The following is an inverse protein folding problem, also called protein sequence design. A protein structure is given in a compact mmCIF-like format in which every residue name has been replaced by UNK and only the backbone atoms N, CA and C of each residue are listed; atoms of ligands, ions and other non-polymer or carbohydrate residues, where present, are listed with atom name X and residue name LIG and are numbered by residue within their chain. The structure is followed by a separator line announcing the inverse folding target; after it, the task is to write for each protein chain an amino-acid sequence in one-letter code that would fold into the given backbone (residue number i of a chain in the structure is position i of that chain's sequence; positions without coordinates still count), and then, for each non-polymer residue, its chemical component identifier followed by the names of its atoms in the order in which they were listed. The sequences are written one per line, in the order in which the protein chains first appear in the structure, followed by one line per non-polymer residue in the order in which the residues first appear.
data_IF_549617404718
#
_entry.id   IF_549617404718
#
_cell.length_a   1.000
_cell.length_b   1.000
_cell.length_c   1.000
_cell.angle_alpha   90.00
_cell.angle_beta   90.00
_cell.angle_gamma   90.00
#
_symmetry.space_group_name_H-M   'P 1'
#
loop_
_entity.id
_entity.type
_entity.pdbx_description
1 polymer ?
#
# COMPACT_ATOMS: atom_id res chain seq x y z
N UNK A 1 -32.77 40.14 32.63
CA UNK A 1 -32.95 39.44 32.03
C UNK A 1 -33.13 39.41 30.16
N UNK A 2 -31.86 38.89 29.82
CA UNK A 2 -31.46 38.13 28.79
C UNK A 2 -31.25 36.99 28.12
N UNK A 3 -31.49 36.04 27.91
CA UNK A 3 -31.22 34.92 27.25
C UNK A 3 -30.83 34.94 25.76
N UNK A 4 -29.34 34.59 25.76
CA UNK A 4 -28.64 33.97 24.83
C UNK A 4 -28.70 32.71 23.87
N UNK A 5 -29.87 32.21 23.52
CA UNK A 5 -30.31 30.98 22.77
C UNK A 5 -29.02 30.51 22.18
N UNK A 6 -28.54 29.23 22.86
CA UNK A 6 -27.67 28.22 22.80
C UNK A 6 -28.06 27.76 21.10
N UNK A 7 -27.37 28.10 19.99
CA UNK A 7 -28.13 27.95 18.34
C UNK A 7 -26.70 26.04 18.32
N UNK A 8 -27.17 25.03 18.80
CA UNK A 8 -26.32 24.01 18.04
C UNK A 8 -26.49 24.03 16.51
N UNK A 9 -25.91 24.03 15.46
CA UNK A 9 -25.75 24.06 14.05
C UNK A 9 -25.77 22.45 13.65
N UNK A 10 -26.63 21.57 13.74
CA UNK A 10 -26.63 20.37 13.47
C UNK A 10 -25.40 20.12 11.95
N UNK A 11 -24.61 19.61 12.06
CA UNK A 11 -23.85 19.38 11.50
C UNK A 11 -24.48 18.04 10.85
N UNK A 12 -24.44 18.14 9.29
CA UNK A 12 -25.29 17.91 8.35
C UNK A 12 -24.55 15.75 8.43
N UNK A 13 -25.18 14.55 9.23
CA UNK A 13 -24.33 13.24 9.79
C UNK A 13 -24.81 12.52 8.48
N UNK A 14 -25.52 12.82 7.52
CA UNK A 14 -25.64 12.47 6.31
C UNK A 14 -24.68 12.06 5.45
N UNK A 15 -23.88 13.52 5.63
CA UNK A 15 -22.40 14.21 4.45
C UNK A 15 -21.55 12.92 5.21
N UNK A 16 -21.71 13.25 6.14
CA UNK A 16 -20.36 12.55 7.35
C UNK A 16 -21.11 10.90 6.84
N UNK A 17 -21.51 10.88 6.89
CA UNK A 17 -22.00 8.94 6.82
C UNK A 17 -21.09 8.87 5.34
N UNK A 18 -22.25 9.30 4.36
CA UNK A 18 -21.89 8.57 3.24
C UNK A 18 -20.44 9.21 2.73
N UNK A 19 -19.56 10.18 3.18
CA UNK A 19 -17.91 10.20 3.42
C UNK A 19 -17.20 9.07 4.00
N UNK A 20 -17.69 8.70 5.34
CA UNK A 20 -17.27 7.52 5.17
C UNK A 20 -17.61 6.14 4.86
N UNK A 21 -18.78 5.81 4.43
CA UNK A 21 -19.24 5.04 3.38
C UNK A 21 -18.60 4.70 2.25
N UNK A 22 -18.47 5.32 1.86
CA UNK A 22 -17.38 6.10 0.28
C UNK A 22 -15.97 5.25 0.58
N UNK A 23 -15.94 5.29 2.32
CA UNK A 23 -14.23 5.52 2.27
C UNK A 23 -13.96 3.81 3.02
N UNK A 24 -14.93 3.68 3.53
CA UNK A 24 -15.32 1.93 4.01
C UNK A 24 -15.33 0.66 2.79
N UNK A 25 -15.43 0.93 1.35
CA UNK A 25 -15.17 -0.28 0.51
C UNK A 25 -13.68 -0.41 0.81
N UNK A 26 -13.81 -1.79 1.60
CA UNK A 26 -12.76 -2.30 2.05
C UNK A 26 -12.05 -3.03 0.28
N UNK A 27 -11.02 -2.22 0.08
CA UNK A 27 -10.48 -2.32 -1.14
C UNK A 27 -9.37 -3.43 -0.80
N UNK A 28 -10.10 -4.52 -1.88
CA UNK A 28 -9.05 -5.92 -1.57
C UNK A 28 -7.91 -5.13 -2.22
N UNK A 29 -6.51 -5.88 -0.83
CA UNK A 29 -5.05 -5.61 -1.83
C UNK A 29 -4.62 -6.40 -3.03
N UNK A 30 -4.30 -6.16 -3.43
CA UNK A 30 -4.00 -7.15 -4.87
C UNK A 30 -2.63 -7.49 -4.99
N UNK A 31 -2.30 -8.58 -5.26
CA UNK A 31 -0.77 -9.12 -5.62
C UNK A 31 -0.18 -8.52 -6.92
N UNK A 32 0.61 -8.23 -7.37
CA UNK A 32 1.28 -7.92 -8.35
C UNK A 32 2.76 -8.37 -9.03
N UNK A 33 2.50 -9.76 -9.77
CA UNK A 33 3.56 -10.68 -9.88
C UNK A 33 4.70 -10.21 -11.13
N UNK A 34 5.87 -9.71 -10.37
CA UNK A 34 7.32 -9.60 -11.15
C UNK A 34 7.98 -10.94 -11.17
N UNK A 35 7.41 -11.64 -11.15
CA UNK A 35 8.54 -12.70 -10.95
C UNK A 35 9.03 -12.93 -12.61
N UNK A 36 8.18 -12.91 -13.57
CA UNK A 36 8.72 -13.01 -15.27
C UNK A 36 9.52 -11.34 -15.43
N UNK A 37 9.73 -10.85 -14.48
CA UNK A 37 10.02 -9.59 -15.21
C UNK A 37 11.92 -9.38 -14.72
N UNK A 38 12.19 -8.77 -15.62
CA UNK A 38 13.78 -8.79 -15.64
C UNK A 38 14.48 -7.14 -14.86
N UNK A 39 15.14 -7.96 -13.78
CA UNK A 39 15.92 -6.49 -12.72
C UNK A 39 16.97 -5.90 -13.54
N UNK A 40 16.88 -4.22 -13.38
CA UNK A 40 17.32 -3.40 -14.05
C UNK A 40 16.84 -2.87 -15.68
N UNK A 41 15.93 -3.36 -16.08
CA UNK A 41 15.12 -3.68 -17.51
C UNK A 41 13.69 -2.81 -16.81
N UNK A 42 13.02 -3.86 -16.20
CA UNK A 42 11.48 -3.76 -15.87
C UNK A 42 11.38 -3.06 -14.38
N UNK A 43 12.63 -3.17 -13.77
CA UNK A 43 12.10 -2.41 -12.33
C UNK A 43 13.62 -2.25 -12.15
N UNK A 44 14.10 -1.60 -10.96
CA UNK A 44 14.95 -1.41 -9.99
C UNK A 44 14.39 -1.35 -8.71
N UNK A 45 14.79 -2.88 -7.84
CA UNK A 45 15.09 -3.16 -6.32
C UNK A 45 16.64 -2.93 -5.33
N UNK A 46 16.21 -1.89 -4.57
CA UNK A 46 17.31 -1.62 -4.03
C UNK A 46 16.96 -1.87 -2.22
N UNK A 47 17.60 -2.88 -1.61
CA UNK A 47 17.37 -2.95 0.22
C UNK A 47 17.72 -1.79 0.75
N UNK A 48 17.15 -1.55 1.75
CA UNK A 48 17.00 0.14 2.54
C UNK A 48 17.25 -0.35 4.16
N UNK A 49 17.42 -1.82 4.38
CA UNK A 49 17.62 -2.32 5.55
C UNK A 49 18.52 -3.20 5.23
N UNK A 50 19.41 -3.37 6.09
CA UNK A 50 20.45 -4.67 7.00
C UNK A 50 20.36 -5.86 6.91
N UNK A 51 18.76 -6.01 7.37
CA UNK A 51 17.98 -7.47 7.64
C UNK A 51 17.18 -7.54 6.58
N UNK A 52 17.06 -7.28 5.44
CA UNK A 52 16.93 -7.40 4.03
C UNK A 52 15.01 -7.28 4.13
N UNK A 53 14.51 -6.56 4.95
CA UNK A 53 12.92 -6.81 4.79
C UNK A 53 12.50 -5.44 5.27
N UNK A 54 13.18 -4.55 4.09
CA UNK A 54 12.75 -3.56 3.75
C UNK A 54 13.48 -2.90 2.17
N UNK A 55 12.89 -2.86 1.30
CA UNK A 55 13.72 -2.40 0.08
C UNK A 55 12.45 -1.31 -0.82
N UNK A 56 13.31 -0.29 -1.42
CA UNK A 56 12.69 0.37 -2.38
C UNK A 56 12.58 -0.19 -3.69
N UNK A 57 11.49 -0.09 -4.51
CA UNK A 57 11.01 -0.35 -5.94
C UNK A 57 10.78 0.79 -6.58
N UNK A 58 11.40 1.03 -7.79
CA UNK A 58 11.03 1.65 -8.81
C UNK A 58 10.63 0.84 -10.45
N UNK A 59 9.45 1.07 -10.65
CA UNK A 59 9.12 0.49 -11.95
C UNK A 59 8.06 1.09 -12.84
N UNK A 60 7.11 0.48 -13.97
CA UNK A 60 6.16 1.19 -14.57
C UNK A 60 5.26 0.17 -14.90
N UNK A 61 4.11 1.16 -14.92
CA UNK A 61 2.44 0.34 -14.87
C UNK A 61 2.02 1.10 -13.66
N UNK A 62 0.50 0.59 -13.92
CA UNK A 62 -0.77 1.28 -13.10
C UNK A 62 -1.53 1.00 -12.12
N UNK A 63 -1.64 1.57 -11.32
CA UNK A 63 -2.72 1.21 -10.34
C UNK A 63 -2.36 0.35 -9.05
N UNK A 64 -1.24 0.21 -8.61
CA UNK A 64 -0.38 -0.19 -7.58
C UNK A 64 -1.19 0.73 -6.54
N UNK A 65 -1.39 -0.01 -4.99
CA UNK A 65 -1.27 0.81 -3.98
C UNK A 65 -0.72 0.78 -2.65
N UNK A 66 -1.05 1.81 -1.70
CA UNK A 66 -0.34 1.12 -0.39
C UNK A 66 -1.64 -0.09 0.39
N UNK A 67 -0.38 -1.35 0.46
CA UNK A 67 -1.39 -1.96 1.06
C UNK A 67 -1.43 -3.41 0.18
N UNK A 68 -1.09 -3.34 -1.44
CA UNK A 68 -0.97 -4.09 -2.10
C UNK A 68 0.54 -4.66 -1.82
N UNK A 69 0.51 -5.96 -2.43
CA UNK A 69 1.90 -6.78 -2.77
C UNK A 69 2.21 -6.90 -4.14
N UNK A 70 3.69 -7.28 -4.10
CA UNK A 70 4.51 -7.26 -5.04
C UNK A 70 4.99 -8.90 -4.47
N UNK A 71 5.30 -9.58 -5.64
CA UNK A 71 6.32 -10.49 -5.41
C UNK A 71 7.01 -10.58 -6.81
N UNK A 72 8.14 -10.80 -6.08
CA UNK A 72 9.77 -10.77 -6.88
C UNK A 72 10.46 -12.26 -7.00
N UNK A 73 11.00 -12.28 -7.77
CA UNK A 73 11.61 -13.30 -8.07
C UNK A 73 13.32 -13.25 -7.35
N UNK A 74 14.30 -13.67 -6.96
CA UNK A 74 16.00 -13.39 -6.28
C UNK A 74 16.29 -15.11 -6.85
N UNK A 75 16.72 -15.31 -7.41
CA UNK A 75 17.84 -16.54 -7.95
C UNK A 75 16.41 -17.24 -7.65
N UNK A 76 16.50 -18.36 -6.90
CA UNK A 76 15.65 -19.24 -7.30
C UNK A 76 14.66 -19.45 -5.95
N UNK A 77 14.38 -18.11 -5.58
CA UNK A 77 13.53 -17.68 -4.33
C UNK A 77 12.51 -16.91 -4.85
N UNK A 78 11.20 -16.68 -4.05
CA UNK A 78 9.85 -16.30 -3.60
C UNK A 78 9.59 -15.35 -3.21
N UNK A 79 10.00 -13.85 -3.28
CA UNK A 79 9.63 -13.58 -2.27
C UNK A 79 8.30 -12.31 -2.28
N UNK A 80 7.56 -11.98 -1.28
CA UNK A 80 6.24 -11.29 -1.10
C UNK A 80 6.30 -10.47 -0.29
N UNK A 81 6.79 -8.78 -0.85
CA UNK A 81 6.48 -8.18 -0.40
C UNK A 81 5.32 -6.83 -0.27
N UNK A 82 4.65 -6.55 1.01
CA UNK A 82 4.13 -5.43 0.88
C UNK A 82 4.31 -3.87 1.01
N UNK A 83 3.52 -2.96 0.18
CA UNK A 83 3.61 -1.20 -0.43
C UNK A 83 3.23 -1.16 0.75
N UNK A 84 4.61 -0.16 1.92
CA UNK A 84 4.14 0.83 2.87
C UNK A 84 4.00 1.70 2.09
N UNK A 85 4.15 2.62 1.57
CA UNK A 85 4.45 3.94 0.40
C UNK A 85 4.54 3.69 -0.94
N UNK A 86 4.03 4.36 -1.57
CA UNK A 86 4.22 4.29 -3.06
C UNK A 86 4.07 6.12 -3.66
N UNK A 87 4.57 6.44 -4.47
CA UNK A 87 4.90 7.83 -4.88
C UNK A 87 5.01 7.79 -6.29
N UNK A 88 3.97 8.42 -7.17
CA UNK A 88 4.14 8.24 -8.95
C UNK A 88 4.14 9.30 -9.47
N UNK A 89 5.26 9.15 -10.67
CA UNK A 89 5.40 10.33 -11.66
C UNK A 89 4.76 10.57 -12.91
N UNK A 90 4.37 11.18 -12.96
CA UNK A 90 4.22 11.67 -14.51
C UNK A 90 5.04 11.24 -15.50
N UNK A 91 6.30 11.02 -15.70
CA UNK A 91 7.22 11.08 -16.79
C UNK A 91 8.41 10.43 -16.50
N UNK A 92 8.85 8.99 -16.88
CA UNK A 92 8.10 8.83 -18.13
C UNK A 92 6.30 8.42 -17.03
N UNK A 93 5.34 8.48 -18.59
CA UNK A 93 3.90 7.65 -17.72
C UNK A 93 4.22 6.50 -16.91
N UNK A 94 3.55 6.80 -15.74
CA UNK A 94 3.12 5.93 -15.26
C UNK A 94 3.96 4.55 -13.79
N UNK A 95 5.29 5.59 -14.36
CA UNK A 95 6.09 5.79 -13.73
C UNK A 95 6.04 5.67 -12.01
N UNK A 96 6.54 5.05 -11.08
CA UNK A 96 6.48 4.44 -9.58
C UNK A 96 7.80 4.57 -8.96
N UNK A 97 7.82 5.03 -7.89
CA UNK A 97 8.77 4.63 -6.40
C UNK A 97 7.85 3.93 -5.44
N UNK A 98 8.09 3.19 -4.48
CA UNK A 98 7.65 2.36 -3.56
C UNK A 98 8.72 1.75 -2.77
N UNK A 99 8.00 2.06 -1.14
CA UNK A 99 8.90 1.58 0.31
C UNK A 99 8.04 -0.14 -0.08
N UNK A 100 9.01 -1.19 0.53
CA UNK A 100 7.97 -2.55 0.28
C UNK A 100 9.06 -2.70 1.54
N UNK A 101 8.10 -3.64 2.09
CA UNK A 101 8.36 -4.41 3.48
C UNK A 101 7.64 -5.97 3.24
N UNK A 102 8.87 -6.65 3.48
CA UNK A 102 9.19 -8.14 2.80
C UNK A 102 7.71 -8.67 3.94
N UNK A 103 7.17 -9.68 4.08
CA UNK A 103 6.31 -10.74 4.48
C UNK A 103 6.97 -11.52 4.90
N UNK A 104 7.21 -12.02 6.37
CA UNK A 104 7.46 -13.20 7.27
C UNK A 104 6.67 -13.96 7.19
N UNK A 105 6.53 -15.34 7.38
CA UNK A 105 5.49 -16.25 7.78
C UNK A 105 5.76 -15.70 9.43
N UNK A 106 5.75 -15.06 9.72
CA UNK A 106 5.85 -15.13 11.71
C UNK A 106 4.63 -14.10 12.19
N UNK A 107 3.56 -13.18 11.48
CA UNK A 107 2.30 -12.97 11.88
C UNK A 107 1.10 -13.08 11.60
N UNK A 108 1.10 -14.83 11.47
CA UNK A 108 0.26 -15.92 11.97
C UNK A 108 1.18 -16.29 13.42
N UNK A 109 1.16 -16.30 14.49
CA UNK A 109 0.82 -16.88 15.62
C UNK A 109 0.12 -17.52 16.16
N UNK A 110 0.26 -18.63 17.16
CA UNK A 110 -0.18 -19.84 16.43
C UNK A 110 -1.56 -20.72 17.12
N UNK A 111 -1.85 -21.84 16.98
CA UNK A 111 -3.11 -22.64 17.42
C UNK A 111 -3.37 -22.61 18.63
N UNK A 112 -4.13 -22.05 19.25
CA UNK A 112 -4.41 -22.45 20.94
C UNK A 112 -4.59 -23.69 20.78
N UNK A 113 -4.23 -24.65 21.67
CA UNK A 113 -4.07 -26.06 22.00
C UNK A 113 -4.99 -26.27 22.80
#
# INVERSE_FOLDING_TARGET
MLSTKLGIHLINASALLNFLATNLKVKRHRTYDYTHKVPGQDYVFEVVADDYTKGCMTAQGKGISVGDFITLQENSEVYRYQVEQIDYYSNPNDMWTAILKRITGASQTPLDY
#
